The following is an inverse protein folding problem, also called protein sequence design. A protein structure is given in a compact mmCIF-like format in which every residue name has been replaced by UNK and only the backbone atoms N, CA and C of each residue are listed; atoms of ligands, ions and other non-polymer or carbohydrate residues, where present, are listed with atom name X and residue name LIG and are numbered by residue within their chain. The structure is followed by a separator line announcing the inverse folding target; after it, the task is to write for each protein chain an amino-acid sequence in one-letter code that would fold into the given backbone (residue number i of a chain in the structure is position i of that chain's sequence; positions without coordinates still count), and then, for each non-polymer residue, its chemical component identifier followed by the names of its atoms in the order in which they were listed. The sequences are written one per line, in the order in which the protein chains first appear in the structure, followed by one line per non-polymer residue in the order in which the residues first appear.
data_IF_192131020160
#
_entry.id   IF_192131020160
#
_cell.length_a   1.000
_cell.length_b   1.000
_cell.length_c   1.000
_cell.angle_alpha   90.00
_cell.angle_beta   90.00
_cell.angle_gamma   90.00
#
_symmetry.space_group_name_H-M   'P 1'
#
loop_
_entity.id
_entity.type
_entity.pdbx_description
1 polymer ?
#
# COMPACT_ATOMS: atom_id res chain seq x y z
N UNK A 1 -1.03 14.19 21.17
CA UNK A 1 -0.08 14.67 20.25
C UNK A 1 -0.55 14.35 18.58
N UNK A 2 -1.56 15.08 18.25
CA UNK A 2 -1.97 15.53 16.59
C UNK A 2 -0.95 15.41 15.55
N UNK A 3 -0.91 14.40 14.86
CA UNK A 3 -0.32 14.54 13.27
C UNK A 3 -0.17 15.45 12.74
N UNK A 4 0.84 16.22 12.61
CA UNK A 4 1.05 17.34 11.56
C UNK A 4 1.17 16.98 10.07
N UNK A 5 -0.01 16.99 9.21
CA UNK A 5 0.29 16.29 7.78
C UNK A 5 1.09 17.34 6.59
N UNK A 6 1.09 18.63 7.20
CA UNK A 6 1.90 19.05 6.17
C UNK A 6 3.21 19.02 6.88
N UNK A 7 3.39 19.03 7.98
CA UNK A 7 5.00 18.32 8.20
C UNK A 7 5.35 16.78 7.38
N UNK A 8 4.93 15.64 7.82
CA UNK A 8 4.63 14.54 7.22
C UNK A 8 5.25 15.16 5.65
N UNK A 9 4.42 15.67 4.97
CA UNK A 9 4.66 15.62 3.23
C UNK A 9 5.91 16.43 3.26
N UNK A 10 5.97 17.86 4.03
CA UNK A 10 7.50 18.30 3.68
C UNK A 10 8.66 16.54 3.79
N UNK A 11 8.68 16.33 5.09
CA UNK A 11 9.76 15.30 5.67
C UNK A 11 9.72 14.29 4.35
N UNK A 12 8.97 13.24 3.70
CA UNK A 12 8.45 12.90 2.74
C UNK A 12 9.48 13.30 1.33
N UNK A 13 8.70 14.71 1.53
CA UNK A 13 9.67 15.37 0.12
C UNK A 13 11.39 15.39 0.54
N UNK A 14 11.73 15.52 1.50
CA UNK A 14 13.01 15.65 1.55
C UNK A 14 13.64 14.32 2.23
N UNK A 15 13.31 13.49 1.95
CA UNK A 15 13.68 12.05 2.07
C UNK A 15 13.57 11.94 1.16
N UNK A 16 12.90 12.15 -0.33
CA UNK A 16 12.77 11.60 -1.55
C UNK A 16 13.89 12.42 -2.27
N UNK A 17 14.38 13.68 -2.07
CA UNK A 17 15.72 14.84 -1.97
C UNK A 17 16.89 14.08 -1.76
N UNK A 18 16.86 13.34 -0.57
CA UNK A 18 18.13 12.71 0.01
C UNK A 18 18.25 11.41 -0.43
N UNK A 19 17.71 10.71 -1.35
CA UNK A 19 17.59 9.35 -1.71
C UNK A 19 18.81 8.95 -2.61
N UNK A 20 19.64 8.02 -2.18
CA UNK A 20 20.64 7.60 -3.26
C UNK A 20 20.43 6.57 -4.59
N UNK A 21 19.51 5.89 -4.89
CA UNK A 21 18.32 6.10 -5.72
C UNK A 21 17.45 7.07 -6.20
N UNK A 22 17.42 8.16 -7.69
CA UNK A 22 16.21 8.21 -7.92
C UNK A 22 14.61 7.69 -7.84
N UNK A 23 14.17 8.22 -6.52
CA UNK A 23 12.96 7.50 -6.57
C UNK A 23 11.91 7.65 -7.83
N UNK A 24 11.94 8.60 -8.44
CA UNK A 24 10.86 8.49 -9.59
C UNK A 24 11.48 7.79 -10.67
N UNK A 25 13.00 7.61 -10.46
CA UNK A 25 13.33 6.24 -11.55
C UNK A 25 12.68 4.79 -11.32
N UNK A 26 12.86 4.52 -10.18
CA UNK A 26 12.28 3.43 -9.52
C UNK A 26 10.62 3.22 -9.81
N UNK A 27 10.14 4.42 -9.59
CA UNK A 27 8.89 5.04 -10.11
C UNK A 27 8.61 4.62 -11.12
N UNK A 28 9.37 4.98 -12.20
CA UNK A 28 9.00 5.16 -13.43
C UNK A 28 8.96 3.11 -14.04
N UNK A 29 10.43 2.66 -13.57
CA UNK A 29 10.22 1.26 -13.64
C UNK A 29 9.43 0.59 -12.78
N UNK A 30 8.83 0.56 -12.48
CA UNK A 30 7.64 0.12 -11.37
C UNK A 30 6.30 0.61 -12.03
N UNK A 31 5.74 1.63 -12.36
CA UNK A 31 5.12 2.09 -13.31
C UNK A 31 4.89 0.94 -14.56
N UNK A 32 6.24 1.43 -15.18
CA UNK A 32 6.28 0.51 -16.54
C UNK A 32 5.99 -0.89 -16.49
N UNK A 33 6.64 -1.86 -15.66
CA UNK A 33 6.58 -3.18 -15.19
C UNK A 33 5.34 -3.37 -15.28
N UNK A 34 4.18 -2.68 -14.55
CA UNK A 34 2.86 -2.96 -13.83
C UNK A 34 2.08 -2.92 -15.26
N UNK A 35 2.21 -1.70 -15.43
CA UNK A 35 2.01 -1.63 -17.37
C UNK A 35 1.96 -2.44 -18.54
N UNK A 36 2.93 -3.20 -18.36
CA UNK A 36 3.44 -4.36 -19.31
C UNK A 36 2.74 -5.62 -18.88
N UNK A 37 2.97 -5.76 -17.40
CA UNK A 37 2.02 -6.79 -16.87
C UNK A 37 0.06 -6.67 -17.26
N UNK A 38 -0.21 -5.49 -16.82
CA UNK A 38 -1.52 -5.63 -17.19
C UNK A 38 -1.98 -5.32 -18.89
N UNK A 39 -1.18 -4.89 -19.63
CA UNK A 39 -1.14 -5.80 -21.29
C UNK A 39 -1.12 -6.76 -21.33
N UNK A 40 -0.09 -7.47 -20.51
CA UNK A 40 0.14 -8.96 -20.79
C UNK A 40 -1.26 -9.42 -20.34
N UNK A 41 -1.88 -9.36 -19.35
CA UNK A 41 -3.10 -10.05 -18.52
C UNK A 41 -4.31 -9.59 -19.49
N UNK A 42 -4.48 -8.30 -19.76
CA UNK A 42 -5.66 -8.39 -20.63
C UNK A 42 -5.67 -8.99 -21.89
N UNK A 43 -4.50 -8.78 -23.18
CA UNK A 43 -4.04 -9.35 -24.08
C UNK A 43 -4.39 -11.22 -24.07
N UNK A 44 -3.93 -11.72 -22.85
CA UNK A 44 -4.06 -13.17 -22.32
C UNK A 44 -5.65 -13.50 -22.33
N UNK A 45 -6.17 -13.16 -21.10
CA UNK A 45 -7.24 -13.08 -20.84
C UNK A 45 -8.57 -12.86 -22.10
N UNK A 46 -8.11 -11.82 -23.06
CA UNK A 46 -9.41 -11.86 -23.86
C UNK A 46 -10.16 -11.44 -24.07
N UNK A 47 -10.22 -11.20 -22.52
CA UNK A 47 -11.71 -10.10 -22.46
C UNK A 47 -11.77 -8.52 -22.52
N UNK A 48 -11.69 -7.86 -23.74
CA UNK A 48 -12.15 -6.59 -23.73
C UNK A 48 -13.37 -6.65 -24.38
N UNK A 49 -14.73 -5.76 -23.10
CA UNK A 49 -15.45 -5.14 -23.57
C UNK A 49 -15.58 -3.95 -24.20
N UNK A 50 -16.04 -4.10 -25.55
CA UNK A 50 -16.26 -2.91 -26.16
C UNK A 50 -17.07 -2.00 -25.91
N UNK A 51 -16.36 -0.61 -25.91
CA UNK A 51 -16.98 0.90 -25.42
C UNK A 51 -18.77 1.20 -25.73
N UNK A 52 -18.66 0.54 -27.25
CA UNK A 52 -20.12 0.75 -27.90
C UNK A 52 -20.94 -0.24 -27.16
N UNK A 53 -20.79 -1.63 -26.64
CA UNK A 53 -21.53 -2.76 -25.91
C UNK A 53 -21.54 -1.94 -24.81
N UNK A 54 -20.64 -1.88 -23.98
CA UNK A 54 -21.05 -1.20 -22.36
C UNK A 54 -21.50 0.09 -22.64
N UNK A 55 -22.01 1.05 -23.52
CA UNK A 55 -22.96 2.20 -23.35
C UNK A 55 -24.05 1.40 -23.81
N UNK A 56 -24.08 0.32 -24.70
CA UNK A 56 -25.28 0.11 -25.34
C UNK A 56 -26.28 -0.38 -24.21
N UNK A 57 -25.42 -1.38 -23.13
CA UNK A 57 -26.08 -1.86 -21.90
C UNK A 57 -26.41 -1.09 -20.95
N UNK A 58 -25.98 0.08 -20.75
CA UNK A 58 -26.21 1.34 -19.78
C UNK A 58 -27.43 2.13 -20.14
N UNK A 59 -27.46 2.32 -21.30
CA UNK A 59 -28.44 2.88 -22.15
C UNK A 59 -30.03 2.26 -22.35
N UNK A 60 -30.14 0.83 -22.47
CA UNK A 60 -31.21 0.23 -22.54
C UNK A 60 -31.53 -0.72 -21.40
N UNK A 61 -30.39 -0.74 -20.24
CA UNK A 61 -30.18 -1.80 -19.16
C UNK A 61 -30.77 -2.99 -19.25
N UNK A 62 -30.51 -3.50 -20.61
CA UNK A 62 -30.57 -4.83 -20.97
C UNK A 62 -29.28 -5.39 -21.17
N UNK A 63 -28.80 -5.97 -20.23
CA UNK A 63 -26.91 -6.92 -20.16
C UNK A 63 -26.82 -8.26 -20.90
N UNK A 64 -28.62 -8.06 -21.57
CA UNK A 64 -28.51 -10.02 -21.85
C UNK A 64 -27.53 -10.00 -23.56
N UNK A 65 -27.53 -8.91 -24.16
CA UNK A 65 -26.24 -8.72 -24.76
C UNK A 65 -24.67 -8.50 -24.19
N UNK A 66 -24.30 -7.72 -22.98
CA UNK A 66 -22.98 -7.93 -22.83
C UNK A 66 -22.75 -8.99 -22.06
N UNK A 67 -23.95 -9.78 -21.46
CA UNK A 67 -23.51 -11.29 -20.69
C UNK A 67 -23.32 -12.46 -22.00
N UNK A 68 -24.09 -12.49 -23.06
CA UNK A 68 -23.51 -13.30 -23.83
C UNK A 68 -22.18 -12.91 -24.39
N UNK A 69 -21.66 -11.88 -25.15
CA UNK A 69 -20.49 -11.55 -25.55
C UNK A 69 -19.49 -12.29 -24.14
N UNK A 70 -19.60 -11.87 -23.38
CA UNK A 70 -18.72 -12.34 -22.24
C UNK A 70 -18.88 -13.23 -22.25
N UNK A 71 -19.67 -14.16 -21.83
CA UNK A 71 -19.57 -15.67 -22.03
C UNK A 71 -19.23 -16.54 -23.69
N UNK A 72 -19.01 -15.70 -24.52
CA UNK A 72 -18.71 -16.35 -26.12
C UNK A 72 -17.06 -16.04 -25.95
N UNK A 73 -16.89 -14.76 -25.34
CA UNK A 73 -15.37 -14.71 -25.24
C UNK A 73 -14.43 -14.70 -24.01
N UNK A 74 -15.50 -15.97 -23.48
CA UNK A 74 -14.83 -16.19 -21.81
C UNK A 74 -13.77 -16.95 -22.11
N UNK A 75 -12.39 -16.66 -21.30
CA UNK A 75 -11.48 -17.71 -21.89
C UNK A 75 -11.29 -18.89 -21.14
N UNK A 76 -10.72 -19.79 -21.76
CA UNK A 76 -11.01 -21.00 -21.22
C UNK A 76 -9.94 -20.99 -19.65
N UNK A 77 -9.90 -22.07 -19.11
CA UNK A 77 -9.30 -21.91 -17.46
C UNK A 77 -7.80 -21.63 -17.72
N UNK A 78 -6.95 -22.39 -18.67
CA UNK A 78 -5.70 -21.69 -18.82
C UNK A 78 -5.59 -20.19 -18.83
N UNK A 79 -6.03 -19.28 -19.81
CA UNK A 79 -5.75 -17.56 -19.49
C UNK A 79 -5.94 -16.99 -18.48
N UNK A 80 -6.94 -17.61 -17.73
CA UNK A 80 -7.51 -17.50 -16.06
C UNK A 80 -6.55 -17.45 -15.05
N UNK A 81 -5.57 -18.59 -15.19
CA UNK A 81 -4.61 -18.83 -14.03
C UNK A 81 -3.37 -18.38 -14.62
N UNK A 82 -3.23 -18.08 -16.08
CA UNK A 82 -1.96 -17.07 -16.57
C UNK A 82 -2.13 -15.65 -15.35
N UNK A 83 -3.54 -15.10 -15.88
CA UNK A 83 -3.76 -13.86 -15.37
C UNK A 83 -3.78 -13.94 -13.66
N UNK A 84 -4.12 -14.73 -13.84
CA UNK A 84 -3.97 -14.83 -11.87
C UNK A 84 -2.31 -14.78 -11.71
N UNK A 85 -1.78 -15.50 -11.93
CA UNK A 85 -0.19 -15.50 -12.14
C UNK A 85 0.71 -13.96 -12.17
N UNK A 86 -0.26 -13.59 -13.45
CA UNK A 86 0.33 -12.38 -13.17
C UNK A 86 -0.21 -11.20 -12.17
N UNK A 87 -1.29 -11.13 -12.00
CA UNK A 87 -2.01 -10.25 -10.64
C UNK A 87 -1.31 -10.37 -9.44
N UNK A 88 -0.81 -11.75 -9.11
CA UNK A 88 0.02 -11.84 -8.07
C UNK A 88 1.22 -11.31 -8.47
N UNK A 89 2.69 -11.77 -9.50
CA UNK A 89 2.94 -10.82 -9.58
C UNK A 89 3.50 -9.44 -9.67
N UNK A 90 2.18 -8.80 -9.92
CA UNK A 90 2.07 -7.40 -9.98
C UNK A 90 1.92 -6.70 -8.25
N UNK A 91 0.98 -7.88 -7.70
CA UNK A 91 0.70 -7.67 -6.51
C UNK A 91 2.36 -7.53 -5.29
N UNK A 92 3.09 -8.29 -6.24
CA UNK A 92 4.65 -8.56 -5.27
C UNK A 92 5.68 -7.24 -5.41
N UNK A 93 5.61 -6.86 -7.10
CA UNK A 93 6.16 -5.72 -7.37
C UNK A 93 5.41 -4.40 -6.16
N UNK A 94 4.51 -4.49 -6.32
CA UNK A 94 3.51 -3.11 -5.28
C UNK A 94 4.50 -3.67 -3.74
N UNK A 95 4.37 -4.80 -3.47
CA UNK A 95 5.18 -5.01 -1.89
C UNK A 95 6.52 -4.32 -1.84
N UNK A 96 7.45 -4.97 -3.51
CA UNK A 96 8.90 -4.05 -3.30
C UNK A 96 8.89 -2.93 -3.51
N UNK A 97 8.09 -2.01 -3.67
CA UNK A 97 7.94 -0.27 -3.96
C UNK A 97 7.60 0.05 -2.73
N UNK A 98 6.80 -0.71 -2.03
CA UNK A 98 6.44 -0.26 -0.43
C UNK A 98 8.16 -0.04 0.13
N UNK A 99 8.62 -1.59 0.19
CA UNK A 99 9.73 -1.79 0.83
C UNK A 99 11.03 -0.60 -0.08
N UNK A 100 11.12 -0.16 -1.02
CA UNK A 100 11.56 0.50 -1.46
C UNK A 100 11.84 2.19 -0.66
N UNK A 101 10.29 2.51 -0.78
CA UNK A 101 9.54 4.09 -0.39
C UNK A 101 9.78 3.94 1.37
N UNK A 102 9.85 2.95 2.25
CA UNK A 102 10.39 2.51 3.01
C UNK A 102 11.62 2.96 3.50
N UNK A 103 12.43 2.68 2.84
CA UNK A 103 13.92 2.56 3.24
C UNK A 103 14.41 4.03 2.26
N UNK A 104 13.55 4.93 1.26
CA UNK A 104 13.87 6.22 1.01
C UNK A 104 13.60 6.89 2.46
N UNK A 105 12.43 6.63 2.96
CA UNK A 105 11.79 7.82 3.97
C UNK A 105 13.11 7.65 5.44
N UNK A 106 13.12 6.16 5.66
CA UNK A 106 14.47 6.17 6.88
C UNK A 106 15.62 6.82 6.02
N UNK A 107 16.51 6.81 4.70
CA UNK A 107 17.73 7.50 4.55
C UNK A 107 18.40 6.26 4.28
N UNK A 108 17.94 4.99 4.20
CA UNK A 108 18.71 3.63 4.32
C UNK A 108 19.28 3.83 2.77
N UNK A 109 20.44 2.75 2.69
CA UNK A 109 20.62 2.22 1.28
C UNK A 109 19.42 1.38 0.11
N UNK A 110 19.18 1.71 -0.68
CA UNK A 110 18.31 1.96 -1.48
C UNK A 110 18.63 1.26 -2.63
N UNK A 111 18.07 1.13 -3.53
CA UNK A 111 18.44 0.30 -5.17
C UNK A 111 16.54 0.08 -5.81
N UNK A 112 17.12 -0.01 -7.23
CA UNK A 112 15.65 -0.47 -7.86
C UNK A 112 15.41 -2.17 -7.14
N UNK A 113 16.45 -2.80 -7.32
CA UNK A 113 16.47 -4.30 -6.57
C UNK A 113 15.89 -4.55 -5.49
N UNK A 114 15.25 -3.20 -4.94
CA UNK A 114 14.42 -3.35 -3.80
C UNK A 114 12.95 -3.91 -4.68
N UNK A 115 12.89 -3.45 -5.33
CA UNK A 115 11.53 -4.18 -6.26
C UNK A 115 10.68 -5.49 -6.01
N UNK A 116 12.02 -6.30 -5.99
CA UNK A 116 11.92 -7.98 -5.94
C UNK A 116 12.21 -8.24 -4.52
N UNK A 117 12.41 -7.88 -3.67
CA UNK A 117 12.31 -8.18 -1.74
C UNK A 117 10.90 -8.79 -1.42
N UNK A 118 9.87 -8.10 -2.41
CA UNK A 118 8.51 -9.22 -2.00
C UNK A 118 8.94 -10.10 -1.85
N UNK A 119 9.21 -10.99 -3.19
CA UNK A 119 9.01 -11.89 -3.65
C UNK A 119 9.94 -13.41 -2.42
N UNK A 120 10.96 -12.97 -1.37
CA UNK A 120 11.43 -13.65 -0.68
C UNK A 120 10.54 -13.80 0.40
N UNK A 121 9.35 -12.97 0.95
CA UNK A 121 8.50 -13.37 1.48
C UNK A 121 7.09 -13.32 1.05
N UNK A 122 7.12 -13.84 -0.27
CA UNK A 122 5.72 -13.93 -1.01
C UNK A 122 4.69 -14.65 0.12
N UNK A 123 4.46 -15.60 0.83
CA UNK A 123 3.63 -16.61 0.95
C UNK A 123 3.37 -15.66 2.25
N UNK A 124 3.99 -15.20 3.03
CA UNK A 124 3.54 -14.17 4.54
C UNK A 124 2.87 -12.97 3.72
N UNK A 125 3.11 -11.94 2.88
CA UNK A 125 2.42 -11.13 2.91
C UNK A 125 1.41 -11.61 1.71
N UNK A 126 1.31 -12.52 0.86
CA UNK A 126 -0.18 -13.39 0.36
C UNK A 126 -1.19 -13.90 1.85
N UNK A 127 -0.59 -14.28 2.42
CA UNK A 127 -1.36 -14.52 3.70
C UNK A 127 -1.77 -13.46 4.37
N UNK A 128 -1.21 -12.59 4.98
CA UNK A 128 -1.47 -11.03 5.47
C UNK A 128 -2.89 -10.97 4.29
N UNK A 129 -2.60 -10.54 3.58
CA UNK A 129 -3.56 -10.17 2.93
C UNK A 129 -4.86 -10.78 2.49
N UNK A 130 -4.17 -11.91 2.45
CA UNK A 130 -5.85 -12.72 2.80
C UNK A 130 -6.80 -12.83 3.54
N UNK A 131 -5.67 -12.55 4.79
CA UNK A 131 -6.64 -12.56 6.47
C UNK A 131 -7.25 -10.75 6.51
N UNK A 132 -6.41 -9.78 5.55
CA UNK A 132 -7.07 -8.85 5.87
C UNK A 132 -8.22 -8.22 5.10
N UNK A 133 -8.54 -9.03 4.04
CA UNK A 133 -9.49 -8.91 3.40
C UNK A 133 -10.57 -9.71 4.17
N UNK A 134 -10.92 -11.22 4.37
CA UNK A 134 -11.40 -11.98 4.55
C UNK A 134 -11.75 -10.78 5.67
N UNK A 135 -11.21 -10.20 6.94
CA UNK A 135 -11.59 -9.37 8.01
C UNK A 135 -12.41 -8.32 7.42
N UNK A 136 -11.63 -7.51 6.28
CA UNK A 136 -12.83 -6.34 6.38
C UNK A 136 -13.42 -6.88 4.98
N UNK A 137 -14.01 -7.89 4.76
CA UNK A 137 -15.49 -8.39 3.99
C UNK A 137 -16.13 -9.11 5.01
N UNK A 138 -15.88 -9.60 6.20
CA UNK A 138 -16.69 -9.76 7.18
C UNK A 138 -17.32 -8.71 8.20
N UNK A 139 -16.55 -7.99 8.06
CA UNK A 139 -16.93 -6.47 9.09
C UNK A 139 -17.65 -5.55 7.72
N UNK A 140 -17.40 -5.32 6.48
CA UNK A 140 -18.47 -4.68 5.74
C UNK A 140 -20.06 -5.81 5.32
N UNK A 141 -19.99 -7.03 5.55
CA UNK A 141 -21.29 -8.03 5.60
C UNK A 141 -22.06 -7.29 6.64
N UNK A 142 -21.20 -7.39 7.66
CA UNK A 142 -22.18 -6.49 9.15
C UNK A 142 -22.57 -5.11 8.56
N UNK A 143 -22.12 -4.32 7.98
CA UNK A 143 -22.20 -2.90 8.11
C UNK A 143 -20.87 -2.30 7.05
N UNK A 144 -21.38 -1.69 6.29
CA UNK A 144 -20.36 -0.77 5.01
C UNK A 144 -19.44 -0.23 5.79
N UNK A 145 -19.84 0.90 6.83
CA UNK A 145 -19.22 1.89 7.65
C UNK A 145 -18.00 1.18 8.23
N UNK A 146 -18.70 0.03 9.11
CA UNK A 146 -17.77 -1.09 10.17
C UNK A 146 -16.57 -1.15 9.21
N UNK A 147 -16.95 -1.65 7.90
CA UNK A 147 -16.10 -2.64 6.89
C UNK A 147 -14.92 -1.35 6.23
N UNK A 148 -15.52 -0.47 6.30
CA UNK A 148 -14.07 0.93 5.70
C UNK A 148 -13.34 1.22 7.45
N UNK A 149 -14.13 1.40 8.56
CA UNK A 149 -13.21 1.49 9.89
C UNK A 149 -12.02 0.57 10.00
N UNK A 150 -12.76 -0.95 9.48
CA UNK A 150 -11.64 -1.91 9.53
C UNK A 150 -10.24 -2.31 8.78
N UNK A 151 -10.40 -1.57 7.67
CA UNK A 151 -9.96 -1.21 6.23
C UNK A 151 -8.71 -0.70 7.19
N UNK A 152 -8.66 0.71 7.55
CA UNK A 152 -7.95 1.79 8.10
C UNK A 152 -7.14 1.07 9.30
N UNK A 153 -8.03 0.10 10.47
CA UNK A 153 -7.56 -0.52 10.92
C UNK A 153 -6.33 -1.23 11.14
N UNK A 154 -6.39 -1.81 9.47
CA UNK A 154 -5.87 -3.04 9.47
C UNK A 154 -4.35 -2.37 8.29
N UNK A 155 -4.29 -0.88 8.10
CA UNK A 155 -3.47 -0.20 6.99
C UNK A 155 -2.22 -0.50 7.34
N UNK A 156 -1.78 -0.67 8.27
CA UNK A 156 0.11 -1.01 9.27
C UNK A 156 0.67 -1.94 8.93
N UNK A 157 -0.30 -3.47 8.85
CA UNK A 157 -0.02 -4.46 9.14
C UNK A 157 0.66 -5.00 8.54
N UNK A 158 0.90 -4.26 6.74
CA UNK A 158 2.45 -4.85 5.75
C UNK A 158 3.16 -4.03 5.86
N UNK A 159 3.37 -2.91 6.69
CA UNK A 159 5.19 -2.22 7.19
C UNK A 159 5.31 -2.95 8.53
N UNK A 160 4.52 -3.48 9.44
CA UNK A 160 4.74 -4.27 10.67
C UNK A 160 5.59 -5.23 10.34
N UNK A 161 4.92 -6.14 9.41
CA UNK A 161 4.97 -7.44 8.45
C UNK A 161 6.53 -7.28 7.90
N UNK A 162 6.66 -5.91 7.45
CA UNK A 162 7.70 -5.89 6.77
C UNK A 162 9.33 -5.58 7.67
N UNK A 163 9.22 -4.80 8.13
CA UNK A 163 10.21 -4.46 9.80
C UNK A 163 9.79 -6.15 10.28
N UNK A 164 8.79 -6.99 10.61
CA UNK A 164 9.09 -8.11 11.46
C UNK A 164 8.78 -9.30 10.18
N UNK A 165 9.67 -10.17 9.22
CA UNK A 165 9.18 -11.06 8.54
C UNK A 165 8.62 -12.06 9.62
N UNK A 166 9.38 -12.39 10.35
CA UNK A 166 9.46 -13.60 10.88
C UNK A 166 8.02 -13.45 12.08
N UNK A 167 7.11 -12.42 11.98
CA UNK A 167 5.88 -11.80 12.45
C UNK A 167 4.91 -12.78 12.35
N UNK A 168 3.56 -13.56 12.87
CA UNK A 168 2.61 -13.99 12.56
C UNK A 168 1.51 -13.08 11.40
N UNK A 169 0.80 -13.22 10.53
CA UNK A 169 -0.05 -12.13 10.04
C UNK A 169 -1.12 -11.94 10.64
N UNK A 170 -1.51 -12.64 11.85
CA UNK A 170 -2.44 -12.10 12.62
C UNK A 170 -1.96 -11.32 13.22
N UNK A 171 -0.54 -11.75 14.14
CA UNK A 171 -0.14 -10.16 15.27
C UNK A 171 0.16 -8.85 14.40
N UNK A 172 0.31 -9.27 13.17
CA UNK A 172 0.62 -8.08 12.44
C UNK A 172 -0.30 -7.29 12.29
N UNK A 173 -1.49 -7.87 12.13
CA UNK A 173 -2.93 -7.26 12.02
C UNK A 173 -3.56 -6.70 13.38
N UNK A 174 -3.34 -7.36 14.48
CA UNK A 174 -3.25 -7.30 16.05
C UNK A 174 -2.72 -5.89 16.41
N UNK A 175 -0.94 -5.81 15.83
CA UNK A 175 -0.20 -4.80 16.34
C UNK A 175 -0.87 -3.86 15.37
N UNK A 176 -1.16 -3.40 14.61
CA UNK A 176 -1.41 -2.52 13.56
C UNK A 176 -2.98 -2.13 13.67
N UNK A 177 -4.04 -2.43 14.26
CA UNK A 177 -5.21 -2.17 15.22
C UNK A 177 -4.75 -1.58 16.24
N UNK A 178 -4.11 -2.11 17.47
CA UNK A 178 -3.37 -1.39 18.45
C UNK A 178 -2.76 0.30 18.01
N UNK A 179 -1.79 0.11 17.25
CA UNK A 179 -1.37 1.41 16.63
C UNK A 179 -2.40 2.23 16.34
N UNK A 180 -3.18 1.94 15.49
CA UNK A 180 -4.66 2.65 14.32
C UNK A 180 -6.00 3.25 15.95
N UNK A 181 -4.99 2.73 17.10
CA UNK A 181 -7.04 2.99 18.17
C UNK A 181 -6.03 4.83 18.13
N UNK A 182 -7.33 5.58 18.14
CA UNK A 182 -7.97 6.86 18.10
C UNK A 182 -7.30 7.41 16.86
N UNK A 183 -6.71 7.13 15.90
CA UNK A 183 -5.74 7.61 14.92
C UNK A 183 -6.45 7.27 13.57
N UNK A 184 -7.74 6.84 13.29
CA UNK A 184 -8.12 5.87 11.97
C UNK A 184 -8.10 7.27 11.12
N UNK A 185 -9.08 8.64 11.96
CA UNK A 185 -9.32 10.14 11.23
C UNK A 185 -8.90 11.07 10.88
N UNK A 186 -7.51 11.25 11.39
CA UNK A 186 -5.78 11.57 10.99
C UNK A 186 -5.53 10.86 9.60
N UNK A 187 -5.50 9.11 9.79
CA UNK A 187 -5.25 8.48 8.53
C UNK A 187 -6.32 8.97 7.27
N UNK A 188 -7.82 8.90 7.44
CA UNK A 188 -8.85 9.68 6.72
C UNK A 188 -8.44 10.92 6.02
N UNK A 189 -7.91 11.92 6.78
CA UNK A 189 -7.70 13.42 6.50
C UNK A 189 -6.40 13.29 5.86
N UNK A 190 -5.41 12.27 6.15
CA UNK A 190 -4.29 12.51 4.82
C UNK A 190 -4.70 11.83 3.63
N UNK A 191 -5.51 10.92 3.69
CA UNK A 191 -6.23 10.49 2.36
C UNK A 191 -6.94 11.53 1.68
N UNK A 192 -7.52 12.34 2.49
CA UNK A 192 -8.54 13.36 1.62
C UNK A 192 -7.76 14.53 1.04
N UNK A 193 -6.09 14.66 2.04
CA UNK A 193 -5.30 15.58 1.51
C UNK A 193 -4.27 15.25 0.51
N UNK A 194 -4.57 13.50 0.43
CA UNK A 194 -4.18 12.89 -1.06
C UNK A 194 -5.19 12.71 -2.32
N UNK A 195 -5.95 13.13 -2.09
CA UNK A 195 -6.93 12.58 -3.20
C UNK A 195 -6.84 14.08 -4.42
N UNK A 196 -6.38 14.55 -4.27
CA UNK A 196 -6.30 15.67 -5.26
C UNK A 196 -4.84 14.91 -6.37
N UNK A 197 -3.99 14.63 -5.71
CA UNK A 197 -3.12 13.96 -6.41
C UNK A 197 -3.66 12.31 -6.94
N UNK A 198 -4.69 11.61 -6.49
CA UNK A 198 -5.13 10.81 -7.40
C UNK A 198 -5.92 11.28 -8.12
N UNK A 199 -6.36 12.02 -7.77
CA UNK A 199 -7.39 12.48 -9.56
C UNK A 199 -6.31 12.92 -11.03
N UNK A 200 -5.14 13.68 -10.20
CA UNK A 200 -4.43 13.77 -11.62
C UNK A 200 -3.43 12.86 -12.03
N UNK A 201 -3.30 12.00 -10.66
CA UNK A 201 -2.69 10.36 -11.40
C UNK A 201 -4.11 9.52 -12.65
N UNK A 202 -5.14 10.48 -12.96
CA UNK A 202 -5.49 9.81 -13.73
C UNK A 202 -4.80 10.46 -15.44
N UNK A 203 -4.59 11.02 -15.26
CA UNK A 203 -3.06 11.76 -16.57
C UNK A 203 -2.60 10.59 -16.68
N UNK A 204 -1.78 9.63 -17.81
CA UNK A 204 -1.03 9.08 -17.79
C UNK A 204 0.11 9.31 -17.95
N UNK A 205 1.54 9.04 -17.29
CA UNK A 205 2.99 8.96 -16.75
C UNK A 205 3.21 10.34 -15.63
N UNK A 206 1.66 10.89 -14.99
CA UNK A 206 1.49 11.70 -13.87
C UNK A 206 1.72 10.37 -12.50
N UNK A 207 1.51 9.65 -12.39
CA UNK A 207 1.28 8.64 -11.46
C UNK A 207 2.84 8.36 -11.17
N UNK A 208 3.79 8.37 -12.21
CA UNK A 208 5.00 8.37 -11.95
C UNK A 208 6.12 9.40 -10.70
N UNK A 209 4.95 10.65 -10.64
CA UNK A 209 5.97 11.34 -9.43
C UNK A 209 4.75 11.33 -8.84
N UNK A 210 3.82 10.79 -8.68
CA UNK A 210 2.36 10.34 -7.15
C UNK A 210 2.71 9.59 -6.84
N UNK A 211 3.30 8.62 -7.42
CA UNK A 211 3.18 6.90 -6.16
C UNK A 211 4.50 7.09 -5.50
N UNK A 212 5.61 7.45 -6.16
CA UNK A 212 7.33 7.66 -4.59
C UNK A 212 6.38 8.63 -3.80
N UNK A 213 5.42 9.65 -4.00
CA UNK A 213 5.29 10.88 -2.96
C UNK A 213 4.07 10.04 -1.83
N UNK A 214 3.06 10.18 -2.50
CA UNK A 214 2.25 9.24 -1.69
C UNK A 214 2.72 8.10 -0.70
N UNK A 215 3.78 6.99 -1.14
CA UNK A 215 4.08 6.04 -0.57
C UNK A 215 4.87 6.15 0.79
N UNK A 216 6.20 7.30 0.08
CA UNK A 216 7.23 8.20 1.00
C UNK A 216 6.30 8.56 2.12
N UNK A 217 4.96 9.54 2.01
CA UNK A 217 4.23 9.84 3.01
C UNK A 217 3.66 8.76 3.98
N UNK A 218 2.77 7.75 3.11
CA UNK A 218 2.49 6.44 3.99
C UNK A 218 3.57 5.79 4.75
N UNK A 219 4.67 5.97 4.26
CA UNK A 219 5.99 5.48 5.28
C UNK A 219 6.00 6.29 6.24
N UNK A 220 6.02 7.84 6.28
CA UNK A 220 6.43 8.71 7.24
C UNK A 220 5.79 8.40 8.15
N UNK A 221 4.13 8.31 7.98
CA UNK A 221 3.05 7.99 8.62
C UNK A 221 3.14 6.95 9.62
N UNK A 222 3.59 5.44 9.21
CA UNK A 222 4.43 4.72 9.69
C UNK A 222 4.74 4.50 11.11
N UNK A 223 6.12 5.69 10.54
CA UNK A 223 7.26 5.88 11.64
C UNK A 223 7.07 6.31 12.57
N UNK A 224 5.91 7.46 12.21
CA UNK A 224 5.62 8.50 13.23
C UNK A 224 4.45 7.80 13.91
N UNK A 225 3.79 6.90 13.78
CA UNK A 225 3.29 5.84 14.71
C UNK A 225 4.25 5.33 15.55
N UNK A 226 5.18 4.33 14.87
CA UNK A 226 5.85 3.78 15.61
C UNK A 226 6.42 4.45 16.61
N UNK A 227 7.48 5.90 16.88
CA UNK A 227 7.90 7.11 17.63
C UNK A 227 6.75 6.96 18.90
N UNK A 228 5.31 7.30 18.35
CA UNK A 228 4.34 7.61 19.11
C UNK A 228 4.34 6.61 20.09
N UNK A 229 4.18 5.30 19.30
CA UNK A 229 3.52 4.55 19.73
C UNK A 229 4.96 3.84 21.51
N UNK A 230 6.22 3.63 20.80
CA UNK A 230 8.07 3.80 21.33
C UNK A 230 7.61 4.45 22.53
N UNK A 231 7.06 5.63 22.43
CA UNK A 231 7.00 6.98 23.98
C UNK A 231 5.74 6.14 24.91
N UNK A 232 5.16 5.69 24.30
CA UNK A 232 4.38 4.68 25.52
C UNK A 232 4.86 3.68 25.53
N UNK A 233 5.75 3.03 25.62
CA UNK A 233 5.84 1.67 25.32
C UNK A 233 5.38 0.69 25.43
N UNK A 234 4.69 0.89 23.90
CA UNK A 234 4.14 0.03 23.51
C UNK A 234 4.86 -0.33 21.66
N UNK A 235 5.60 -0.96 22.13
CA UNK A 235 6.01 -1.16 20.76
C UNK A 235 5.26 -2.56 20.18
N UNK A 236 5.17 -2.84 18.84
CA UNK A 236 4.72 -3.75 18.18
C UNK A 236 6.02 -5.33 18.68
N UNK A 237 5.03 -6.21 18.90
CA UNK A 237 6.32 -7.65 19.31
C UNK A 237 7.24 -7.46 18.06
N UNK A 238 8.50 -7.34 18.27
CA UNK A 238 9.71 -7.39 17.60
C UNK A 238 10.21 -6.16 17.08
N UNK A 239 10.02 -5.50 17.66
CA UNK A 239 10.30 -3.53 16.74
C UNK A 239 11.49 -3.20 17.06
N UNK A 240 11.96 -3.55 16.35
CA UNK A 240 13.37 -2.75 16.13
C UNK A 240 13.04 -2.53 14.38
N UNK A 241 13.23 -1.33 14.12
CA UNK A 241 12.71 -1.19 12.46
C UNK A 241 14.28 -1.67 12.20
N UNK A 242 14.66 -2.32 10.33
CA UNK A 242 15.49 -2.04 9.81
C UNK A 242 16.31 -1.20 10.08
N UNK A 243 17.64 -0.87 10.09
CA UNK A 243 18.52 0.00 10.57
C UNK A 243 17.99 1.19 11.37
N UNK A 244 17.23 1.07 12.51
CA UNK A 244 17.06 2.09 13.64
C UNK A 244 18.01 2.35 14.29
N UNK A 245 19.38 2.96 13.94
CA UNK A 245 20.39 3.35 14.55
C UNK A 245 20.49 5.12 14.97
N UNK A 246 19.06 5.69 14.75
CA UNK A 246 19.04 7.13 14.97
C UNK A 246 17.99 7.54 16.11
N UNK A 247 17.81 7.01 16.86
CA UNK A 247 16.91 7.16 18.22
C UNK A 247 17.30 6.32 19.31
N UNK A 248 18.89 6.28 19.31
CA UNK A 248 19.92 6.18 20.50
C UNK A 248 20.14 7.55 21.14
N UNK A 249 19.23 8.79 21.16
CA UNK A 249 19.18 9.51 21.82
C UNK A 249 18.98 9.67 23.51
N UNK A 250 19.92 10.01 24.24
CA UNK A 250 19.36 9.67 25.94
C UNK A 250 18.32 9.86 26.32
N UNK A 251 17.93 9.27 26.82
CA UNK A 251 16.48 9.74 27.42
C UNK A 251 16.70 10.93 28.95
N UNK A 252 17.59 11.97 28.67
CA UNK A 252 18.11 12.67 30.04
C UNK A 252 18.24 14.21 29.37
N UNK A 253 17.61 14.37 28.31
CA UNK A 253 16.96 15.39 27.60
C UNK A 253 16.23 16.17 27.69
N UNK A 254 14.99 15.42 28.03
CA UNK A 254 13.91 15.79 28.25
C UNK A 254 13.14 16.94 29.25
N UNK A 255 13.39 18.43 28.86
CA UNK A 255 12.88 19.62 29.78
C UNK A 255 11.81 19.26 30.71
N UNK A 256 12.05 19.33 32.20
CA UNK A 256 11.43 19.37 33.70
C UNK A 256 9.99 19.12 33.69
N UNK A 257 9.05 19.66 32.55
CA UNK A 257 7.75 20.11 32.30
C UNK A 257 6.54 19.20 30.95
N UNK A 258 7.21 18.61 30.68
CA UNK A 258 6.28 17.39 30.29
C UNK A 258 6.21 15.89 31.30
N UNK A 259 5.34 16.08 32.37
CA UNK A 259 5.17 14.99 33.33
C UNK A 259 3.37 15.33 33.45
#
# INVERSE_FOLDING_TARGET
MNINRAMLKADARAAIRQSQTSPYLTALIYVLIIYVLGILETRITGVTIPYDVFLHALETGNTDYLMHLIQQQAPGPVPYTIGTLLSLMSAMIGIGFTIFTLLVYRRQGNTVGNLFDGFGNFFRFLWLRILIWIFTFLWSLLFFIPGIIAAYSYRQAIYILIDNPDMRAIDCISASKNMMKGRKFELFLLDLSLLGWFLLSAIPFVSVYVFPYTNVTYAAYYNTLLDINAGFGQYPPGGRPYGSSRYSGDHDDLPPWEF
#
